data_IF_373051741117
#
_entry.id   IF_373051741117
#
_cell.length_a   1.000
_cell.length_b   1.000
_cell.length_c   1.000
_cell.angle_alpha   90.00
_cell.angle_beta   90.00
_cell.angle_gamma   90.00
#
_symmetry.space_group_name_H-M   'P 1'
#
loop_
_entity.id
_entity.type
_entity.pdbx_description
1 polymer ?
#
# COMPACT_ATOMS: atom_id res chain seq x y z
N UNK A 1 -36.06 24.48 51.34
CA UNK A 1 -35.60 26.12 52.28
C UNK A 1 -34.98 26.21 50.34
N UNK A 2 -35.56 27.14 49.50
CA UNK A 2 -35.55 27.30 48.25
C UNK A 2 -34.78 28.54 47.61
N UNK A 3 -33.77 28.88 46.93
CA UNK A 3 -33.54 29.85 46.38
C UNK A 3 -33.44 29.61 44.49
N UNK A 4 -34.08 30.66 44.11
CA UNK A 4 -34.54 31.02 42.71
C UNK A 4 -33.85 31.87 42.44
N UNK A 5 -33.26 31.82 41.28
CA UNK A 5 -32.85 33.34 40.19
C UNK A 5 -33.35 33.45 38.89
N UNK A 6 -34.60 33.71 38.77
CA UNK A 6 -35.03 34.20 37.42
C UNK A 6 -34.49 35.15 36.95
N UNK A 7 -34.26 34.90 35.55
CA UNK A 7 -34.50 36.48 34.38
C UNK A 7 -34.16 36.10 33.29
N UNK A 8 -35.43 37.19 32.37
CA UNK A 8 -35.70 37.17 31.33
C UNK A 8 -34.32 38.06 30.80
N UNK A 9 -34.45 37.72 29.50
CA UNK A 9 -34.54 38.59 28.46
C UNK A 9 -35.11 38.48 26.90
N UNK A 10 -36.04 38.52 26.65
CA UNK A 10 -36.77 38.60 25.31
C UNK A 10 -36.41 39.99 24.43
N UNK A 11 -36.01 39.45 23.34
CA UNK A 11 -36.06 40.82 22.49
C UNK A 11 -36.41 39.79 20.73
N UNK A 12 -37.59 40.23 20.41
CA UNK A 12 -37.97 39.87 18.93
C UNK A 12 -37.71 40.90 17.91
N UNK A 13 -37.04 40.85 16.77
CA UNK A 13 -37.17 42.34 16.25
C UNK A 13 -38.12 41.81 14.80
N UNK A 14 -38.85 42.84 15.12
CA UNK A 14 -40.19 42.73 13.76
C UNK A 14 -39.38 43.42 12.53
N UNK A 15 -39.90 42.70 11.28
CA UNK A 15 -38.98 43.18 10.38
C UNK A 15 -39.53 44.74 9.76
N UNK A 16 -38.86 45.03 8.10
CA UNK A 16 -39.50 45.61 7.45
C UNK A 16 -38.93 45.06 6.12
N UNK A 17 -39.85 45.28 5.63
CA UNK A 17 -40.15 44.39 3.88
C UNK A 17 -40.43 46.18 3.42
N UNK A 18 -39.56 46.35 2.29
CA UNK A 18 -39.77 47.29 1.89
C UNK A 18 -40.09 47.03 0.29
N UNK A 19 -40.87 47.31 0.01
CA UNK A 19 -41.39 46.95 -1.74
C UNK A 19 -40.79 48.24 -2.45
N UNK A 20 -40.28 47.90 -3.01
CA UNK A 20 -39.57 49.02 -3.93
C UNK A 20 -40.54 48.59 -5.56
N UNK A 21 -41.24 49.25 -5.77
CA UNK A 21 -41.73 49.02 -7.61
C UNK A 21 -41.06 49.97 -8.05
N UNK A 22 -40.64 49.98 -9.42
CA UNK A 22 -40.18 50.51 -10.23
C UNK A 22 -39.46 50.16 -11.60
N UNK A 23 -40.32 50.13 -12.61
CA UNK A 23 -39.75 50.56 -13.76
C UNK A 23 -39.52 49.57 -14.82
N UNK A 24 -40.36 48.85 -15.66
CA UNK A 24 -40.15 47.68 -16.50
C UNK A 24 -39.88 49.15 -17.90
N UNK A 25 -38.32 49.01 -18.16
CA UNK A 25 -38.20 49.70 -19.72
C UNK A 25 -37.57 48.14 -20.44
N UNK A 26 -38.47 47.78 -20.94
CA UNK A 26 -38.06 46.47 -21.76
C UNK A 26 -37.12 47.38 -22.91
N UNK A 27 -35.43 46.85 -22.62
CA UNK A 27 -34.23 46.77 -23.66
C UNK A 27 -34.48 45.18 -24.27
N UNK A 28 -34.85 45.11 -25.34
CA UNK A 28 -34.71 43.70 -26.14
C UNK A 28 -33.49 44.00 -26.53
N UNK A 29 -32.16 42.87 -25.54
CA UNK A 29 -30.98 42.37 -26.18
C UNK A 29 -31.60 41.50 -27.06
N UNK A 30 -31.45 41.52 -28.05
CA UNK A 30 -31.16 40.31 -29.25
C UNK A 30 -29.40 39.26 -28.82
N UNK A 31 -29.64 38.10 -28.76
CA UNK A 31 -28.46 37.45 -28.60
C UNK A 31 -27.62 37.33 -30.02
N UNK A 32 -26.57 37.40 -30.26
CA UNK A 32 -25.99 37.38 -31.45
C UNK A 32 -26.66 35.29 -32.12
N UNK A 33 -26.45 35.58 -33.21
CA UNK A 33 -27.18 34.00 -33.68
C UNK A 33 -25.95 33.17 -33.46
N UNK A 34 -26.53 31.70 -33.34
CA UNK A 34 -25.53 30.79 -33.01
C UNK A 34 -25.14 30.17 -33.90
N UNK A 35 -23.80 30.49 -34.65
CA UNK A 35 -23.44 29.50 -35.29
C UNK A 35 -23.10 28.32 -34.89
N UNK A 36 -24.10 27.45 -34.97
CA UNK A 36 -23.96 25.92 -34.77
C UNK A 36 -23.55 25.36 -35.25
N UNK A 37 -21.98 25.33 -35.61
CA UNK A 37 -21.40 24.61 -36.30
C UNK A 37 -20.77 23.54 -35.07
N UNK A 38 -21.88 22.79 -34.42
CA UNK A 38 -21.28 21.15 -33.68
C UNK A 38 -20.25 20.90 -34.51
N UNK A 39 -18.98 21.08 -34.54
CA UNK A 39 -17.87 19.81 -35.03
C UNK A 39 -18.54 18.46 -33.71
N UNK A 40 -18.74 17.53 -33.90
CA UNK A 40 -18.46 16.21 -33.84
C UNK A 40 -17.50 16.26 -33.05
N UNK A 41 -17.10 16.14 -31.93
CA UNK A 41 -15.71 15.33 -31.11
C UNK A 41 -15.95 14.09 -31.90
N UNK A 42 -14.93 13.71 -32.44
CA UNK A 42 -14.65 12.63 -33.22
C UNK A 42 -14.15 11.28 -31.85
N UNK A 43 -14.64 10.19 -32.07
CA UNK A 43 -14.75 9.50 -31.20
C UNK A 43 -12.97 8.81 -31.22
N UNK A 44 -12.51 9.38 -30.16
CA UNK A 44 -11.32 8.82 -29.65
C UNK A 44 -11.21 8.85 -28.15
N UNK A 45 -11.66 7.63 -27.55
CA UNK A 45 -11.73 7.41 -26.40
C UNK A 45 -10.31 6.51 -26.30
N UNK A 46 -9.32 7.22 -26.33
CA UNK A 46 -7.76 6.49 -26.06
C UNK A 46 -8.34 5.58 -24.55
N UNK A 47 -8.66 4.25 -24.82
CA UNK A 47 -8.19 4.00 -23.32
C UNK A 47 -6.89 4.15 -22.56
N UNK A 48 -7.04 4.42 -21.58
CA UNK A 48 -5.91 4.54 -20.89
C UNK A 48 -6.32 3.14 -19.64
N UNK A 49 -5.25 2.18 -20.88
CA UNK A 49 -4.59 1.39 -20.60
C UNK A 49 -3.34 2.00 -19.93
N UNK A 50 -2.87 2.50 -18.54
CA UNK A 50 -1.63 2.79 -17.93
C UNK A 50 -1.11 1.68 -18.63
N UNK A 51 -0.49 1.29 -19.59
CA UNK A 51 1.16 0.72 -19.56
C UNK A 51 2.04 1.00 -18.53
N UNK A 52 2.25 1.16 -17.48
CA UNK A 52 3.08 1.15 -16.47
C UNK A 52 4.06 0.12 -16.80
N UNK A 53 4.77 -0.49 -17.85
CA UNK A 53 5.45 -1.24 -17.93
C UNK A 53 6.44 -1.54 -16.64
N UNK A 54 6.13 -2.17 -15.72
CA UNK A 54 6.62 -2.61 -14.65
C UNK A 54 7.35 -3.92 -15.20
N UNK A 55 8.45 -3.88 -15.04
CA UNK A 55 9.88 -4.77 -15.79
C UNK A 55 9.10 -6.00 -15.14
N UNK A 56 8.63 -6.83 -16.30
CA UNK A 56 8.13 -8.10 -15.59
C UNK A 56 9.74 -9.35 -15.09
N UNK A 57 10.17 -8.93 -14.11
CA UNK A 57 11.12 -9.54 -13.61
C UNK A 57 11.19 -11.34 -13.71
N UNK A 58 11.72 -12.04 -14.51
CA UNK A 58 11.71 -13.51 -14.46
C UNK A 58 11.82 -13.85 -12.74
N UNK A 59 10.61 -14.49 -12.12
CA UNK A 59 10.38 -15.30 -11.15
C UNK A 59 11.99 -15.99 -10.57
N UNK A 60 12.57 -15.58 -9.74
CA UNK A 60 13.20 -16.35 -9.27
C UNK A 60 13.18 -17.75 -8.39
N UNK A 61 12.78 -18.65 -9.37
CA UNK A 61 12.36 -20.02 -8.54
C UNK A 61 12.76 -21.14 -7.71
N UNK A 62 13.94 -20.71 -6.99
CA UNK A 62 14.99 -21.13 -6.25
C UNK A 62 16.23 -20.18 -5.86
N UNK A 63 15.79 -19.99 -4.09
CA UNK A 63 16.62 -19.28 -3.60
C UNK A 63 18.51 -19.50 -3.71
N UNK A 64 19.35 -18.46 -4.16
CA UNK A 64 20.49 -19.01 -4.35
C UNK A 64 20.98 -19.50 -2.91
N UNK A 65 22.02 -20.61 -2.62
CA UNK A 65 22.55 -20.94 -1.43
C UNK A 65 23.89 -19.92 -1.36
N UNK A 66 23.79 -18.65 -0.89
CA UNK A 66 24.27 -17.39 -0.31
C UNK A 66 25.22 -17.65 0.73
N UNK A 67 25.36 -19.45 0.99
CA UNK A 67 26.27 -19.26 2.00
C UNK A 67 27.83 -20.31 1.06
N UNK A 68 28.15 -19.64 -0.19
CA UNK A 68 29.08 -19.72 -0.95
C UNK A 68 29.96 -18.67 -0.96
N UNK A 69 29.18 -17.68 -0.16
CA UNK A 69 29.87 -16.19 -0.18
C UNK A 69 30.07 -16.50 1.41
N UNK A 70 31.57 -15.47 1.36
CA UNK A 70 31.82 -15.05 2.74
C UNK A 70 30.94 -14.47 3.59
N UNK A 71 30.83 -14.29 4.89
CA UNK A 71 30.34 -14.28 5.81
C UNK A 71 30.91 -12.22 5.72
N UNK A 72 29.68 -11.34 5.25
CA UNK A 72 30.27 -9.96 5.50
C UNK A 72 29.85 -9.49 4.03
N UNK A 73 30.51 -8.48 3.81
CA UNK A 73 29.98 -7.30 3.01
C UNK A 73 29.54 -8.25 1.56
N UNK A 74 30.21 -9.40 1.00
CA UNK A 74 30.19 -9.97 -0.49
C UNK A 74 28.56 -10.78 -0.12
N UNK A 75 28.25 -11.71 0.87
CA UNK A 75 27.12 -12.24 1.08
C UNK A 75 25.88 -10.99 1.25
N UNK A 76 26.20 -10.43 1.95
CA UNK A 76 25.16 -8.73 1.98
C UNK A 76 24.70 -7.89 0.22
N UNK A 77 25.77 -7.78 -0.74
CA UNK A 77 25.56 -7.81 -1.55
C UNK A 77 24.74 -8.59 -2.42
N UNK A 78 25.37 -9.64 -2.39
CA UNK A 78 24.72 -11.17 -3.34
C UNK A 78 23.31 -10.84 -2.73
N UNK A 79 22.59 -10.76 -1.40
CA UNK A 79 21.36 -10.78 -1.13
C UNK A 79 20.77 -9.75 -1.46
N UNK A 80 21.46 -8.43 -1.58
CA UNK A 80 20.58 -7.43 -1.83
C UNK A 80 20.02 -7.31 -3.13
N UNK A 81 20.86 -7.75 -4.16
CA UNK A 81 21.02 -7.44 -5.45
C UNK A 81 20.13 -8.48 -6.09
N UNK A 82 19.84 -9.49 -5.07
CA UNK A 82 18.94 -10.70 -5.35
C UNK A 82 17.39 -10.02 -4.73
N UNK A 83 17.27 -9.28 -3.63
CA UNK A 83 16.42 -9.22 -2.83
C UNK A 83 15.06 -8.20 -3.03
N UNK A 84 16.30 -6.76 -3.50
CA UNK A 84 15.88 -5.45 -3.81
C UNK A 84 14.94 -5.46 -5.00
N UNK A 85 15.56 -5.69 -5.96
CA UNK A 85 14.35 -4.93 -7.16
C UNK A 85 13.15 -6.33 -6.99
N UNK A 86 13.56 -7.54 -6.34
CA UNK A 86 11.97 -8.50 -6.45
C UNK A 86 11.22 -7.23 -5.49
N UNK A 87 11.52 -6.97 -4.17
CA UNK A 87 10.53 -5.87 -3.20
C UNK A 87 10.10 -5.24 -3.91
N UNK A 88 10.79 -3.68 -4.99
CA UNK A 88 10.00 -2.89 -5.64
C UNK A 88 9.56 -3.52 -6.62
N UNK A 89 9.54 -4.53 -7.64
CA UNK A 89 8.83 -4.78 -8.52
C UNK A 89 7.22 -5.49 -7.76
N UNK A 90 7.62 -6.01 -6.62
CA UNK A 90 6.19 -6.17 -6.08
C UNK A 90 4.93 -4.78 -5.38
N UNK A 91 6.51 -4.48 -4.59
CA UNK A 91 5.28 -3.10 -4.41
C UNK A 91 4.97 -2.03 -5.52
N UNK A 92 5.39 -2.16 -7.17
CA UNK A 92 5.16 -1.63 -7.96
C UNK A 92 3.52 -1.83 -8.01
N UNK A 93 3.40 -3.39 -8.21
CA UNK A 93 2.34 -3.88 -8.48
C UNK A 93 1.21 -3.10 -7.49
N UNK A 94 1.30 -3.20 -6.40
CA UNK A 94 0.67 -2.56 -5.08
C UNK A 94 0.20 -1.74 -5.81
N UNK A 95 1.19 -0.37 -5.91
CA UNK A 95 0.97 0.77 -6.05
C UNK A 95 0.13 1.06 -7.28
N UNK A 96 0.68 0.20 -8.74
CA UNK A 96 -0.24 0.47 -9.56
C UNK A 96 -1.54 0.14 -9.21
N UNK A 97 -1.85 -1.27 -8.43
CA UNK A 97 -3.40 -1.45 -7.92
C UNK A 97 -3.88 -0.06 -6.87
N UNK A 98 -3.68 0.58 -6.37
CA UNK A 98 -3.42 1.60 -5.79
C UNK A 98 -4.01 2.78 -6.32
N UNK A 99 -3.32 3.18 -7.25
CA UNK A 99 -3.60 4.11 -8.18
C UNK A 99 -4.71 3.81 -9.23
N UNK A 100 -5.36 2.49 -9.65
CA UNK A 100 -6.27 2.79 -10.35
C UNK A 100 -6.88 2.55 -8.94
N UNK A 101 -7.22 2.28 -8.21
CA UNK A 101 -8.74 2.00 -7.04
C UNK A 101 -8.78 3.83 -6.72
N UNK A 102 -7.88 4.45 -6.60
CA UNK A 102 -8.45 6.07 -6.36
C UNK A 102 -8.84 6.51 -7.23
N UNK A 103 -8.13 6.28 -8.86
CA UNK A 103 -8.80 6.48 -10.15
C UNK A 103 -10.45 6.43 -10.13
N UNK A 104 -10.47 4.78 -9.97
CA UNK A 104 -12.08 4.02 -10.00
C UNK A 104 -12.97 5.03 -8.67
N UNK A 105 -12.19 5.35 -7.60
CA UNK A 105 -13.08 5.57 -6.72
C UNK A 105 -14.17 6.93 -7.10
N UNK A 106 -12.92 7.91 -7.77
CA UNK A 106 -13.65 9.43 -8.30
C UNK A 106 -14.93 8.78 -9.19
N UNK A 107 -15.18 7.91 -10.30
CA UNK A 107 -16.19 7.30 -11.30
C UNK A 107 -16.67 6.03 -10.70
N UNK A 108 -16.74 6.00 -9.36
CA UNK A 108 -17.50 4.58 -8.78
C UNK A 108 -19.10 4.48 -9.52
N UNK A 109 -19.80 5.09 -9.81
CA UNK A 109 -21.00 4.97 -10.48
C UNK A 109 -21.24 4.64 -12.20
N UNK A 110 -20.17 5.11 -12.54
CA UNK A 110 -19.76 4.40 -13.96
C UNK A 110 -18.85 3.51 -14.22
N UNK A 111 -18.35 2.68 -13.40
CA UNK A 111 -17.20 1.58 -13.53
C UNK A 111 -18.30 0.77 -14.88
N UNK A 112 -17.40 0.15 -15.79
CA UNK A 112 -17.82 -0.95 -17.02
C UNK A 112 -17.65 -2.12 -15.67
N UNK A 113 -17.88 -3.27 -16.52
CA UNK A 113 -18.71 -4.97 -16.34
C UNK A 113 -16.86 -5.16 -16.08
N UNK A 114 -15.77 -4.53 -16.64
CA UNK A 114 -14.14 -5.19 -16.76
C UNK A 114 -14.04 -4.49 -15.18
N UNK A 115 -14.01 -3.54 -15.06
CA UNK A 115 -14.16 -2.45 -13.49
C UNK A 115 -14.39 -2.91 -12.35
N UNK A 116 -15.79 -2.99 -13.00
CA UNK A 116 -16.31 -3.77 -11.40
C UNK A 116 -16.04 -5.36 -11.10
N UNK A 117 -15.64 -6.38 -12.23
CA UNK A 117 -15.18 -7.89 -12.03
C UNK A 117 -13.66 -7.50 -11.52
N UNK A 118 -12.41 -6.61 -11.98
CA UNK A 118 -11.03 -6.42 -11.42
C UNK A 118 -11.84 -6.14 -9.82
N UNK A 119 -12.72 -4.56 -9.31
CA UNK A 119 -12.72 -4.28 -8.16
C UNK A 119 -13.20 -5.73 -6.74
N UNK A 120 -13.96 -6.52 -7.71
CA UNK A 120 -14.51 -7.72 -7.03
C UNK A 120 -13.10 -8.71 -6.68
N UNK A 121 -11.93 -8.69 -7.35
CA UNK A 121 -11.00 -8.88 -7.53
C UNK A 121 -9.86 -9.05 -6.51
N UNK A 122 -9.88 -7.58 -6.24
CA UNK A 122 -9.39 -6.47 -5.12
C UNK A 122 -9.87 -7.09 -3.79
N UNK A 123 -10.79 -6.92 -3.64
CA UNK A 123 -11.66 -7.24 -2.41
C UNK A 123 -11.73 -8.71 -2.30
N UNK A 124 -11.48 -9.53 -2.51
CA UNK A 124 -11.35 -10.36 -2.47
C UNK A 124 -10.17 -11.04 -2.10
N UNK A 125 -8.99 -10.67 -2.70
CA UNK A 125 -7.55 -10.46 -2.58
C UNK A 125 -7.51 -9.96 -1.41
N UNK A 126 -7.87 -8.63 -1.43
CA UNK A 126 -7.49 -8.19 0.20
C UNK A 126 -8.47 -8.54 1.54
N UNK A 127 -9.54 -9.19 0.89
CA UNK A 127 -10.44 -9.95 2.22
C UNK A 127 -11.10 -8.95 2.74
N UNK A 128 -11.78 -7.68 1.82
CA UNK A 128 -13.03 -6.93 2.55
C UNK A 128 -14.17 -7.69 1.47
N UNK A 129 -15.26 -7.06 2.39
CA UNK A 129 -16.68 -6.99 2.14
C UNK A 129 -16.80 -5.79 0.78
N UNK A 130 -17.29 -6.29 -0.81
CA UNK A 130 -17.19 -5.66 -1.72
C UNK A 130 -18.59 -5.19 -1.58
N UNK A 131 -18.97 -3.79 -2.66
CA UNK A 131 -20.50 -3.37 -2.97
C UNK A 131 -21.00 -2.94 -2.01
N UNK A 132 -20.53 -2.56 -0.66
CA UNK A 132 -20.80 -1.65 0.76
C UNK A 132 -20.42 -0.16 -0.10
N UNK A 133 -20.82 0.57 0.95
CA UNK A 133 -20.71 2.24 0.59
C UNK A 133 -19.20 2.74 1.30
N UNK A 134 -18.25 1.60 1.79
CA UNK A 134 -17.44 2.17 2.17
C UNK A 134 -16.16 1.34 1.43
N UNK A 135 -16.82 0.54 0.32
CA UNK A 135 -15.52 -0.56 -0.71
C UNK A 135 -14.12 -0.06 -0.57
N UNK A 136 -14.03 1.27 -1.37
CA UNK A 136 -12.94 2.28 -1.75
C UNK A 136 -12.08 2.54 -0.56
N UNK A 137 -12.64 2.88 0.42
CA UNK A 137 -12.00 3.17 1.90
C UNK A 137 -11.22 2.25 2.46
N UNK A 138 -12.08 0.76 2.33
CA UNK A 138 -11.52 -0.29 3.21
C UNK A 138 -10.56 -1.29 2.27
N UNK A 139 -10.50 -1.07 0.61
CA UNK A 139 -9.69 -1.39 0.03
C UNK A 139 -8.45 -0.26 0.21
N UNK A 140 -8.13 0.99 0.09
CA UNK A 140 -7.60 1.48 0.38
C UNK A 140 -6.33 2.09 1.42
N UNK A 141 -6.87 1.19 2.65
CA UNK A 141 -6.49 1.20 3.56
C UNK A 141 -5.59 -0.46 4.11
N UNK A 142 -5.89 -1.19 3.05
CA UNK A 142 -5.24 -1.96 3.02
C UNK A 142 -4.06 -2.23 1.80
N UNK A 143 -4.27 -1.68 0.47
CA UNK A 143 -3.92 -1.81 -1.02
C UNK A 143 -3.05 -0.74 -0.50
N UNK A 144 -1.73 -0.97 -0.59
CA UNK A 144 -0.58 0.42 -0.09
C UNK A 144 0.81 -0.29 -0.19
N UNK A 145 1.79 0.69 -0.39
CA UNK A 145 2.68 -0.08 -0.14
C UNK A 145 4.04 -0.33 0.84
N UNK A 146 4.93 -0.57 1.31
CA UNK A 146 5.44 -1.16 2.37
C UNK A 146 7.26 -0.10 1.97
N UNK A 147 7.74 0.41 2.95
CA UNK A 147 9.13 1.21 3.07
C UNK A 147 10.30 -0.84 2.85
N UNK A 148 10.82 -0.12 1.36
CA UNK A 148 12.15 -0.99 0.74
C UNK A 148 12.39 -1.41 2.19
N UNK A 149 12.88 -0.81 2.79
CA UNK A 149 14.53 -0.85 3.72
C UNK A 149 13.09 -1.83 4.96
N UNK A 150 12.17 -1.13 5.37
CA UNK A 150 11.33 -2.17 6.02
C UNK A 150 11.32 -3.81 5.74
N UNK A 151 11.10 -3.88 4.93
CA UNK A 151 10.64 -5.48 4.04
C UNK A 151 12.09 -6.01 4.22
N UNK A 152 13.56 -5.55 3.43
CA UNK A 152 14.42 -5.80 3.41
C UNK A 152 15.26 -6.46 4.57
N UNK A 153 15.22 -5.52 6.07
CA UNK A 153 15.71 -5.70 7.34
C UNK A 153 14.42 -6.26 8.01
N UNK A 154 13.44 -6.81 7.82
CA UNK A 154 13.00 -7.53 8.68
C UNK A 154 13.54 -9.38 7.36
N UNK A 155 13.37 -9.50 5.97
CA UNK A 155 14.19 -10.80 5.64
C UNK A 155 15.18 -10.95 5.98
N UNK A 156 16.21 -10.07 6.26
CA UNK A 156 17.60 -10.02 6.87
C UNK A 156 17.45 -10.51 8.34
N UNK A 157 16.74 -10.67 9.34
CA UNK A 157 16.52 -10.76 10.14
C UNK A 157 16.01 -12.46 10.46
N UNK A 158 14.73 -12.25 9.20
CA UNK A 158 13.99 -13.95 9.56
C UNK A 158 14.86 -14.91 8.72
N UNK A 159 15.70 -14.60 7.75
CA UNK A 159 16.51 -15.53 6.86
C UNK A 159 17.77 -15.57 7.27
N UNK A 160 18.04 -14.84 8.11
CA UNK A 160 19.94 -14.63 8.34
C UNK A 160 20.46 -14.02 7.20
N UNK A 161 20.25 -13.02 6.47
CA UNK A 161 20.97 -12.85 5.37
C UNK A 161 20.55 -14.12 4.12
N UNK A 162 19.57 -14.76 4.06
CA UNK A 162 18.96 -15.83 3.23
C UNK A 162 19.65 -17.01 3.45
N UNK A 163 20.53 -17.18 4.22
CA UNK A 163 21.30 -18.41 4.39
C UNK A 163 20.21 -19.78 5.82
N UNK A 164 19.23 -19.55 6.42
CA UNK A 164 18.54 -19.69 6.75
C UNK A 164 18.16 -21.37 6.39
N UNK A 165 17.46 -21.90 6.78
CA UNK A 165 17.19 -23.58 6.15
C UNK A 165 15.61 -23.67 5.54
N UNK A 166 15.07 -22.86 5.88
CA UNK A 166 13.48 -22.44 5.34
C UNK A 166 13.65 -21.09 4.32
N UNK A 167 14.42 -20.25 4.04
CA UNK A 167 14.43 -19.70 2.93
C UNK A 167 15.20 -20.39 1.81
N UNK A 168 16.15 -21.05 2.17
CA UNK A 168 16.67 -22.04 0.86
C UNK A 168 16.14 -22.99 0.20
N UNK A 169 15.49 -23.82 1.51
CA UNK A 169 14.54 -25.33 0.84
C UNK A 169 13.03 -24.72 0.71
N UNK A 170 12.63 -23.47 1.21
CA UNK A 170 11.60 -23.40 1.04
C UNK A 170 10.78 -21.80 -0.03
N UNK A 171 11.70 -20.98 -0.11
CA UNK A 171 12.03 -19.65 -0.81
C UNK A 171 10.98 -18.90 0.28
N UNK A 172 11.57 -18.87 1.83
CA UNK A 172 10.58 -19.08 3.15
C UNK A 172 11.70 -17.61 3.37
N UNK A 173 11.59 -16.54 3.05
CA UNK A 173 12.79 -15.39 3.58
C UNK A 173 12.13 -14.68 5.16
N UNK A 174 11.08 -14.53 5.04
CA UNK A 174 9.73 -13.90 6.48
C UNK A 174 9.59 -15.27 7.44
N UNK A 175 9.78 -16.56 7.36
CA UNK A 175 9.63 -17.46 8.43
C UNK A 175 7.63 -17.77 7.83
N UNK A 176 7.64 -17.12 7.46
CA UNK A 176 5.68 -17.45 7.32
C UNK A 176 5.22 -18.81 7.79
N UNK A 177 4.80 -19.16 8.56
CA UNK A 177 3.74 -20.40 8.91
C UNK A 177 2.79 -20.77 7.78
N UNK A 178 2.75 -22.46 8.30
CA UNK A 178 1.51 -22.88 7.34
C UNK A 178 0.90 -23.59 8.37
N UNK A 179 -0.01 -24.11 8.55
CA UNK A 179 -1.36 -24.91 9.69
C UNK A 179 -2.09 -25.98 9.05
N UNK A 180 -2.14 -26.34 8.02
CA UNK A 180 -2.16 -27.66 6.99
C UNK A 180 -1.24 -28.59 8.05
N UNK A 181 -2.05 -29.78 7.83
CA UNK A 181 -0.84 -30.92 8.61
C UNK A 181 -0.44 -31.23 6.87
N UNK A 182 0.83 -31.39 7.24
CA UNK A 182 1.92 -31.96 6.03
C UNK A 182 2.36 -30.11 5.23
N UNK A 183 2.19 -29.10 5.49
CA UNK A 183 2.54 -28.21 4.67
C UNK A 183 4.16 -27.80 5.02
N UNK A 184 4.43 -27.53 3.42
CA UNK A 184 5.64 -26.78 3.56
C UNK A 184 6.88 -28.09 4.14
N UNK A 185 7.62 -26.97 5.13
CA UNK A 185 8.70 -27.36 6.12
C UNK A 185 8.53 -27.75 7.13
N UNK A 186 8.85 -28.57 7.97
CA UNK A 186 9.11 -28.89 9.81
C UNK A 186 9.81 -28.06 10.31
N UNK A 187 9.70 -27.75 11.15
CA UNK A 187 10.63 -26.92 12.47
C UNK A 187 11.84 -27.89 13.20
N UNK A 188 12.62 -28.43 13.13
CA UNK A 188 13.45 -29.55 13.81
C UNK A 188 13.44 -29.77 15.06
N UNK A 189 12.29 -30.68 16.04
CA UNK A 189 12.37 -31.01 17.57
C UNK A 189 10.78 -30.11 17.89
N UNK A 190 10.00 -29.38 16.81
CA UNK A 190 8.55 -28.42 17.14
C UNK A 190 7.48 -29.05 16.02
N UNK A 191 6.02 -29.25 16.32
CA UNK A 191 4.95 -29.21 15.53
C UNK A 191 4.93 -28.31 14.38
N UNK A 192 5.77 -26.75 14.59
CA UNK A 192 5.51 -26.03 13.92
C UNK A 192 6.48 -26.65 12.02
N UNK A 193 5.16 -25.82 11.35
CA UNK A 193 5.46 -25.79 9.97
C UNK A 193 5.64 -24.37 9.37
N UNK A 194 6.60 -24.37 8.42
CA UNK A 194 6.64 -23.15 7.49
C UNK A 194 6.37 -23.12 6.38
N UNK A 195 6.07 -22.43 5.38
CA UNK A 195 5.39 -22.50 4.09
C UNK A 195 6.41 -22.40 3.20
N UNK A 196 6.59 -23.35 2.17
CA UNK A 196 7.09 -23.80 1.01
C UNK A 196 6.75 -22.45 0.22
N UNK A 197 7.44 -21.57 -0.65
CA UNK A 197 7.06 -20.87 -2.30
C UNK A 197 7.55 -21.30 -3.21
N UNK A 198 6.74 -21.21 -3.97
CA UNK A 198 7.15 -21.47 -5.48
C UNK A 198 8.16 -21.20 -6.39
N UNK A 199 8.51 -19.76 -5.62
CA UNK A 199 9.78 -18.95 -5.70
C UNK A 199 10.00 -17.53 -4.84
N UNK A 200 11.16 -17.11 -4.90
CA UNK A 200 11.58 -16.09 -4.29
C UNK A 200 10.04 -15.01 -3.53
N UNK A 201 9.94 -14.79 -5.06
CA UNK A 201 8.97 -13.80 -5.33
C UNK A 201 7.56 -14.28 -4.44
N UNK A 202 6.87 -14.85 -4.66
CA UNK A 202 5.64 -15.78 -4.31
C UNK A 202 5.92 -15.21 -2.63
N UNK A 203 7.09 -15.51 -1.97
CA UNK A 203 7.32 -15.26 -0.98
C UNK A 203 7.07 -13.95 -0.39
N UNK A 204 7.90 -13.10 -0.83
CA UNK A 204 7.16 -11.61 -0.99
C UNK A 204 6.14 -10.91 -1.21
N UNK A 205 5.42 -11.89 -2.34
CA UNK A 205 3.80 -11.26 -2.19
C UNK A 205 3.27 -11.49 -1.09
N UNK A 206 3.33 -13.15 -0.82
CA UNK A 206 2.55 -13.53 0.29
C UNK A 206 2.86 -12.74 1.67
N UNK A 207 4.15 -11.92 1.87
CA UNK A 207 4.25 -11.48 3.05
C UNK A 207 3.95 -9.76 3.43
N UNK A 208 4.03 -9.41 1.96
CA UNK A 208 3.43 -8.21 2.15
C UNK A 208 1.72 -8.10 1.73
N UNK A 209 1.48 -9.11 1.41
CA UNK A 209 -0.25 -9.06 1.54
C UNK A 209 -0.42 -9.69 2.93
N UNK A 210 0.25 -10.50 3.25
CA UNK A 210 -0.13 -10.78 4.88
C UNK A 210 -0.23 -9.64 5.63
N UNK A 211 0.84 -8.58 5.44
CA UNK A 211 1.28 -7.50 6.43
C UNK A 211 -0.17 -5.95 5.97
N UNK A 212 -0.72 -6.31 4.58
CA UNK A 212 -1.70 -5.43 4.36
C UNK A 212 -3.35 -6.33 4.35
N UNK A 213 -3.21 -7.31 4.93
CA UNK A 213 -4.57 -8.01 5.30
C UNK A 213 -4.94 -8.27 6.50
N UNK A 214 -3.49 -9.24 7.30
CA UNK A 214 -4.21 -9.69 8.43
C UNK A 214 -4.36 -8.53 9.36
N UNK A 215 -5.09 -8.99 10.20
CA UNK A 215 -6.16 -8.57 11.30
C UNK A 215 -4.63 -7.80 12.25
N UNK A 216 -3.50 -8.67 12.82
CA UNK A 216 -2.40 -7.79 13.67
C UNK A 216 -1.87 -7.14 13.17
N UNK A 217 -1.99 -6.54 12.19
CA UNK A 217 -1.20 -5.21 11.34
C UNK A 217 -1.94 -4.67 10.85
N UNK A 218 -3.45 -4.53 11.59
CA UNK A 218 -3.96 -3.22 11.72
C UNK A 218 -3.65 -1.71 11.87
N UNK A 219 -2.42 -1.83 13.58
CA UNK A 219 -1.94 -0.38 13.47
C UNK A 219 -0.74 0.00 12.92
N UNK A 220 -0.17 -0.87 12.16
CA UNK A 220 0.76 -0.41 10.78
C UNK A 220 0.11 0.15 10.36
N UNK A 221 -1.04 -0.65 9.73
CA UNK A 221 -1.61 0.28 8.17
C UNK A 221 -2.59 0.94 8.81
N UNK A 222 -2.83 1.39 9.83
CA UNK A 222 -3.19 3.03 10.33
C UNK A 222 -2.10 4.24 10.65
N UNK A 223 -1.24 3.67 10.74
CA UNK A 223 0.00 4.49 11.15
C UNK A 223 0.61 4.88 9.71
N UNK A 224 0.42 4.36 8.79
CA UNK A 224 1.22 3.91 6.73
C UNK A 224 -0.08 4.88 6.46
N UNK A 225 -1.09 4.85 6.89
CA UNK A 225 -2.74 5.95 6.46
C UNK A 225 -2.42 7.59 6.94
N UNK A 226 -2.04 7.26 7.76
CA UNK A 226 -2.00 8.91 9.00
C UNK A 226 -0.88 9.76 8.69
N UNK A 227 0.25 8.83 7.74
CA UNK A 227 1.45 8.93 7.01
C UNK A 227 1.07 9.79 6.19
N UNK A 228 0.19 8.96 5.27
CA UNK A 228 -0.07 9.37 3.69
C UNK A 228 -0.97 10.48 3.83
N UNK A 229 -1.67 10.40 4.69
CA UNK A 229 -2.88 11.99 4.91
C UNK A 229 -1.85 12.99 4.63
N UNK A 230 -0.98 12.98 5.54
CA UNK A 230 0.38 14.39 5.77
C UNK A 230 0.64 14.70 5.01
N UNK A 231 0.74 13.90 3.76
CA UNK A 231 2.05 14.36 2.59
C UNK A 231 3.51 13.51 3.25
N UNK A 232 3.34 12.96 4.29
CA UNK A 232 4.46 12.96 5.22
C UNK A 232 5.00 11.39 4.06
N UNK A 233 6.14 10.52 3.93
CA UNK A 233 7.16 10.24 3.57
C UNK A 233 6.58 8.73 4.84
N UNK A 234 6.40 7.71 4.26
CA UNK A 234 6.18 6.54 5.14
C UNK A 234 7.35 5.64 5.31
N UNK A 235 8.21 5.96 6.83
CA UNK A 235 9.52 5.33 6.84
C UNK A 235 9.30 3.81 7.09
N UNK A 236 10.52 3.62 7.23
CA UNK A 236 10.49 2.04 8.47
C UNK A 236 10.62 2.34 9.58
N UNK A 237 11.16 3.02 9.93
CA UNK A 237 11.26 4.01 11.33
C UNK A 237 9.83 4.16 11.81
N UNK A 238 8.74 5.13 11.25
CA UNK A 238 7.91 4.66 11.40
C UNK A 238 6.53 3.59 11.64
N UNK A 239 7.12 2.64 11.24
CA UNK A 239 5.81 1.55 10.94
C UNK A 239 6.74 0.60 11.66
N UNK A 240 8.05 0.03 11.93
CA UNK A 240 8.38 -1.19 12.68
C UNK A 240 7.81 -1.01 14.04
N UNK A 241 7.72 0.06 14.58
CA UNK A 241 7.25 -0.09 16.52
C UNK A 241 5.75 -0.48 16.18
N UNK A 242 5.09 -0.45 14.98
CA UNK A 242 3.82 -0.88 14.93
C UNK A 242 3.55 -2.17 14.63
N UNK A 243 4.39 -3.45 14.67
CA UNK A 243 4.47 -4.63 14.42
C UNK A 243 4.24 -5.46 15.96
N UNK A 244 4.05 -4.94 16.66
CA UNK A 244 3.51 -5.84 18.20
C UNK A 244 3.32 -7.28 17.97
N UNK A 245 2.27 -7.85 16.81
CA UNK A 245 2.12 -9.11 16.69
C UNK A 245 3.32 -9.84 16.05
N UNK A 246 3.80 -9.13 15.00
CA UNK A 246 5.05 -9.86 14.46
C UNK A 246 5.82 -10.76 15.58
N UNK A 247 6.38 -10.50 16.60
CA UNK A 247 7.56 -11.08 17.33
C UNK A 247 7.04 -10.96 18.83
N UNK A 248 7.06 -12.48 19.40
CA UNK A 248 6.78 -12.57 20.91
C UNK A 248 8.65 -12.25 21.39
N UNK A 249 9.45 -11.92 20.92
CA UNK A 249 10.75 -11.73 21.53
C UNK A 249 10.51 -9.85 21.59
N UNK A 250 10.60 -9.24 22.76
CA UNK A 250 10.78 -8.30 23.83
C UNK A 250 11.65 -6.97 23.26
N UNK A 251 12.42 -7.66 22.68
CA UNK A 251 13.90 -6.68 21.90
C UNK A 251 13.93 -6.88 20.12
N UNK A 252 13.04 -7.38 19.35
CA UNK A 252 12.88 -7.65 18.44
C UNK A 252 12.69 -6.21 17.62
N UNK A 253 12.15 -4.86 17.61
CA UNK A 253 12.22 -3.97 16.81
C UNK A 253 13.49 -3.49 17.39
N UNK A 254 14.22 -3.37 18.20
CA UNK A 254 15.40 -3.10 18.49
C UNK A 254 16.55 -3.58 17.35
N UNK A 255 16.42 -4.45 17.55
CA UNK A 255 17.36 -5.53 16.76
C UNK A 255 16.97 -4.95 15.11
N UNK A 256 15.90 -4.67 14.58
CA UNK A 256 15.22 -4.21 13.80
C UNK A 256 15.78 -3.12 13.12
N UNK A 257 15.66 -1.96 14.06
CA UNK A 257 15.92 -0.37 14.18
C UNK A 257 18.04 -0.31 14.11
N UNK A 258 18.21 -1.39 14.62
CA UNK A 258 19.57 -1.34 14.23
C UNK A 258 20.05 -1.94 13.25
N UNK A 259 19.23 -2.75 12.93
CA UNK A 259 19.68 -3.15 11.23
C UNK A 259 19.21 -2.21 10.06
N UNK A 260 18.11 -1.57 10.36
CA UNK A 260 18.17 -0.09 9.74
C UNK A 260 19.35 0.88 9.89
N UNK A 261 19.57 1.06 10.86
CA UNK A 261 21.18 2.12 11.35
C UNK A 261 21.93 1.37 10.44
N UNK A 262 22.45 0.20 10.71
CA UNK A 262 23.89 0.20 9.98
C UNK A 262 23.62 -0.76 8.45
N UNK A 263 22.50 -0.57 7.40
CA UNK A 263 22.36 -0.91 6.40
C UNK A 263 21.30 -0.54 5.59
N UNK A 264 20.59 0.50 5.75
CA UNK A 264 20.07 1.82 5.21
C UNK A 264 20.69 2.09 4.07
N UNK A 265 21.55 2.57 3.58
CA UNK A 265 22.42 3.07 2.67
C UNK A 265 22.82 1.71 1.89
N UNK A 266 23.22 1.05 2.00
CA UNK A 266 23.60 -0.57 1.19
C UNK A 266 22.49 -1.04 0.49
N UNK A 267 20.99 -0.93 1.13
CA UNK A 267 20.29 -1.05 0.68
C UNK A 267 19.29 0.21 -0.08
N UNK A 268 19.84 0.91 -0.22
CA UNK A 268 19.50 2.30 -0.88
C UNK A 268 20.28 2.25 -2.32
N UNK A 269 21.66 1.92 -2.30
CA UNK A 269 22.75 2.03 -3.42
C UNK A 269 22.11 0.84 -4.61
N UNK A 270 21.26 -0.58 -3.65
CA UNK A 270 20.95 -1.28 -4.79
C UNK A 270 18.99 -0.99 -4.98
N UNK A 271 18.71 0.18 -4.71
CA UNK A 271 17.57 0.58 -5.35
C UNK A 271 17.88 0.97 -6.38
N UNK A 272 16.67 1.06 -7.50
CA UNK A 272 16.60 1.43 -8.56
C UNK A 272 16.41 3.26 -8.79
N UNK A 273 15.64 3.42 -7.22
CA UNK A 273 15.48 5.19 -7.31
C UNK A 273 16.46 5.92 -6.98
N UNK A 274 18.40 5.61 -6.95
CA UNK A 274 19.18 6.57 -7.04
C UNK A 274 20.04 6.50 -8.42
N UNK A 275 19.38 5.49 -9.45
CA UNK A 275 20.16 5.04 -10.68
C UNK A 275 19.67 6.30 -11.24
N UNK A 276 18.82 7.35 -10.96
CA UNK A 276 18.24 8.53 -11.82
C UNK A 276 18.61 10.00 -11.42
N UNK A 277 19.42 9.91 -10.06
CA UNK A 277 19.65 10.83 -9.68
C UNK A 277 21.51 11.49 -9.31
N UNK A 278 21.95 10.42 -9.74
CA UNK A 278 23.53 10.46 -10.10
C UNK A 278 24.15 11.62 -10.75
N UNK A 279 24.56 13.14 -10.14
CA UNK A 279 25.24 14.03 -11.27
C UNK A 279 26.24 13.53 -12.39
N UNK A 280 25.90 13.27 -13.53
CA UNK A 280 27.08 13.31 -14.07
C UNK A 280 28.44 13.94 -14.09
#
# INVERSE_FOLDING_TARGET
MPIRHDLFFSRRWRGVVAAVLLGALGVTVTPPPLDAHAASPSRDVRTLESNVDTPALDPVEEMPDLREYAAGPERKTEFLELLVPLVEAENAKIQAQRDWLIDARERQDSLSDAERSHLQQLCDSYQIECGTSNTFEYLLSRVDTLPLEMVVIQAVEESGWGTSRFARQGNNLFGLRCFSEGCGLAQRGSDRHYQHFDSVQASIEAYLHNLNTHRAYLAMRQARAAQNEKGAAVSAESLIRTLDSYSVRDNYFDVLLALLRTNAELIREHSSNEAEDSPA
#
